data_IF_541831722460
#
_entry.id   IF_541831722460
#
_cell.length_a   1.000
_cell.length_b   1.000
_cell.length_c   1.000
_cell.angle_alpha   90.00
_cell.angle_beta   90.00
_cell.angle_gamma   90.00
#
_symmetry.space_group_name_H-M   'P 1'
#
loop_
_entity.id
_entity.type
_entity.pdbx_description
1 polymer ?
#
# COMPACT_ATOMS: atom_id res chain seq x y z
N UNK A 1 10.92 8.59 30.31
CA UNK A 1 10.19 7.39 29.16
C UNK A 1 10.00 7.40 28.15
N UNK A 2 10.61 6.27 27.27
CA UNK A 2 10.77 6.71 26.00
C UNK A 2 9.93 6.60 25.06
N UNK A 3 9.86 7.63 24.10
CA UNK A 3 9.09 7.92 22.61
C UNK A 3 7.67 6.55 22.62
N UNK A 4 8.54 5.32 22.53
CA UNK A 4 7.40 4.23 22.12
C UNK A 4 6.28 4.14 23.56
N UNK A 5 6.85 4.15 24.56
CA UNK A 5 6.02 3.93 25.97
C UNK A 5 5.41 5.06 26.05
N UNK A 6 5.41 6.65 25.45
CA UNK A 6 4.55 7.45 25.83
C UNK A 6 3.83 7.29 24.49
N UNK A 7 4.34 6.80 23.57
CA UNK A 7 3.14 6.44 21.91
C UNK A 7 2.20 5.60 22.83
N UNK A 8 2.70 4.44 23.27
CA UNK A 8 1.86 3.26 23.48
C UNK A 8 0.62 3.50 24.46
N UNK A 9 1.40 4.46 25.51
CA UNK A 9 0.31 4.72 26.51
C UNK A 9 -0.54 6.06 26.12
N UNK A 10 -0.77 6.91 25.16
CA UNK A 10 -1.36 7.36 24.65
C UNK A 10 -1.84 6.96 23.72
N UNK A 11 -2.24 5.82 22.85
CA UNK A 11 -2.46 4.94 21.94
C UNK A 11 -3.98 3.96 22.73
N UNK A 12 -3.18 3.08 23.89
CA UNK A 12 -4.27 2.20 24.72
C UNK A 12 -5.41 3.87 25.32
N UNK A 13 -4.86 4.75 26.00
CA UNK A 13 -5.95 5.99 26.21
C UNK A 13 -6.43 6.54 25.03
N UNK A 14 -6.35 6.69 23.87
CA UNK A 14 -7.46 7.00 23.04
C UNK A 14 -8.20 5.68 22.20
N UNK A 15 -7.43 4.47 22.53
CA UNK A 15 -8.17 3.24 21.53
C UNK A 15 -9.03 2.38 22.30
N UNK A 16 -8.57 2.09 23.55
CA UNK A 16 -9.56 1.27 24.94
C UNK A 16 -10.85 2.19 24.81
N UNK A 17 -11.06 3.19 25.15
CA UNK A 17 -12.49 3.52 25.49
C UNK A 17 -13.27 3.07 24.10
N UNK A 18 -12.93 2.91 22.90
CA UNK A 18 -13.39 3.29 21.55
C UNK A 18 -13.80 1.55 21.52
N UNK A 19 -12.81 1.06 22.03
CA UNK A 19 -13.19 -0.43 21.83
C UNK A 19 -14.07 -0.91 22.49
N UNK A 20 -14.40 -0.52 23.43
CA UNK A 20 -15.79 -0.58 24.62
C UNK A 20 -17.06 -0.03 24.14
N UNK A 21 -16.63 1.48 23.66
CA UNK A 21 -18.08 1.44 22.96
C UNK A 21 -18.86 0.47 21.74
N UNK A 22 -20.07 0.09 22.01
CA UNK A 22 -20.92 -0.81 21.16
C UNK A 22 -21.37 -0.29 19.96
N UNK A 23 -21.37 1.89 19.48
CA UNK A 23 -21.58 2.03 18.96
C UNK A 23 -19.96 1.86 18.02
N UNK A 24 -19.09 1.67 18.36
CA UNK A 24 -17.82 1.78 17.58
C UNK A 24 -17.31 0.06 17.18
N UNK A 25 -17.51 -0.44 17.99
CA UNK A 25 -17.07 -2.06 17.96
C UNK A 25 -18.32 -2.79 17.04
N UNK A 26 -18.90 -2.36 16.49
CA UNK A 26 -20.06 -3.13 15.30
C UNK A 26 -19.49 -3.33 14.01
N UNK A 27 -19.22 -4.29 13.99
CA UNK A 27 -18.46 -4.64 12.38
C UNK A 27 -17.96 -3.75 12.28
N UNK A 28 -16.43 -3.85 13.25
CA UNK A 28 -15.44 -2.47 12.64
C UNK A 28 -13.64 -3.24 13.15
N UNK A 29 -12.88 -3.63 11.68
CA UNK A 29 -11.91 -3.82 11.70
C UNK A 29 -10.63 -2.18 12.13
N UNK A 30 -9.92 -2.30 13.06
CA UNK A 30 -9.13 -1.58 13.07
C UNK A 30 -7.76 -2.01 12.87
N UNK A 31 -7.03 -1.08 12.29
CA UNK A 31 -5.33 -1.40 11.90
C UNK A 31 -4.84 -0.22 12.77
N UNK A 32 -3.75 -0.62 14.14
CA UNK A 32 -2.83 -0.31 14.56
C UNK A 32 -1.60 -0.52 13.38
N UNK A 33 -0.72 0.25 13.12
CA UNK A 33 0.50 0.58 12.19
C UNK A 33 1.41 1.44 12.67
N UNK A 34 2.48 1.07 11.88
CA UNK A 34 3.46 2.62 11.72
C UNK A 34 3.75 2.75 10.63
N UNK A 35 4.47 4.20 9.90
CA UNK A 35 4.67 4.24 8.80
C UNK A 35 6.50 4.19 8.18
N UNK A 36 7.10 4.05 9.32
CA UNK A 36 8.30 3.54 8.96
C UNK A 36 8.98 2.94 10.13
N UNK A 37 10.09 2.27 9.86
CA UNK A 37 11.04 1.82 11.24
C UNK A 37 12.06 2.94 11.19
N UNK A 38 12.46 3.41 12.55
CA UNK A 38 13.69 4.32 12.99
C UNK A 38 14.82 4.15 12.55
N UNK A 39 15.63 3.04 11.66
CA UNK A 39 16.79 2.16 11.12
C UNK A 39 17.11 1.84 9.94
N UNK A 40 17.64 3.08 9.03
CA UNK A 40 17.55 2.55 7.33
C UNK A 40 18.48 1.50 7.16
N UNK A 41 19.35 1.05 8.06
CA UNK A 41 20.35 0.09 7.47
C UNK A 41 19.42 -1.13 7.74
N UNK A 42 18.19 -1.22 8.63
CA UNK A 42 17.21 -2.47 9.19
C UNK A 42 16.57 -2.37 7.81
N UNK A 43 15.56 -4.25 6.91
CA UNK A 43 14.92 -3.43 6.54
C UNK A 43 13.87 -3.09 6.54
N UNK A 44 12.74 -1.82 5.81
CA UNK A 44 11.62 -1.60 6.35
C UNK A 44 10.38 -2.51 6.92
N UNK A 45 10.28 -2.63 8.38
CA UNK A 45 9.23 -3.45 8.87
C UNK A 45 8.96 -3.05 9.97
N UNK A 46 7.33 -2.76 9.77
CA UNK A 46 6.79 -2.16 10.98
C UNK A 46 6.03 -2.77 11.40
N UNK A 47 5.92 -2.87 12.92
CA UNK A 47 4.75 -3.61 13.71
C UNK A 47 3.47 -3.32 13.47
N UNK A 48 2.92 -4.24 13.27
CA UNK A 48 1.20 -4.07 12.51
C UNK A 48 0.42 -4.87 13.58
N UNK A 49 -0.92 -4.50 13.82
CA UNK A 49 -1.79 -4.98 14.50
C UNK A 49 -3.21 -5.14 14.50
N UNK A 50 -3.81 -5.76 14.05
CA UNK A 50 -5.84 -5.98 13.72
C UNK A 50 -6.20 -6.12 14.89
N UNK A 51 -7.28 -4.91 15.34
CA UNK A 51 -7.75 -5.61 16.67
C UNK A 51 -9.53 -5.34 15.76
N UNK A 52 -10.47 -5.56 16.66
CA UNK A 52 -11.73 -5.73 16.24
C UNK A 52 -13.07 -6.93 16.59
N UNK A 53 -14.10 -6.43 16.59
CA UNK A 53 -15.26 -7.42 16.69
C UNK A 53 -15.06 -8.28 15.73
N UNK A 54 -15.14 -8.20 14.29
CA UNK A 54 -14.97 -8.93 12.86
C UNK A 54 -13.91 -9.99 12.96
N UNK A 55 -12.93 -10.12 13.91
CA UNK A 55 -11.78 -10.74 14.04
C UNK A 55 -12.18 -11.97 14.40
N UNK A 56 -12.39 -13.37 13.70
CA UNK A 56 -12.56 -14.46 13.74
C UNK A 56 -12.25 -14.90 14.99
N UNK A 57 -12.51 -15.84 16.22
CA UNK A 57 -11.79 -16.11 17.45
C UNK A 57 -10.69 -17.16 16.76
N UNK A 58 -10.68 -17.89 16.27
CA UNK A 58 -9.40 -18.89 15.94
C UNK A 58 -8.31 -17.96 15.76
N UNK A 59 -8.24 -16.39 14.94
CA UNK A 59 -6.99 -15.76 14.63
C UNK A 59 -7.04 -14.82 15.85
N UNK A 60 -7.31 -14.69 17.07
CA UNK A 60 -7.03 -14.34 18.51
C UNK A 60 -5.43 -14.45 18.54
N UNK A 61 -4.90 -13.76 18.78
CA UNK A 61 -3.27 -14.03 19.20
C UNK A 61 -2.71 -14.81 17.84
N UNK A 62 -3.30 -14.87 16.88
CA UNK A 62 -2.34 -15.78 16.13
C UNK A 62 -1.84 -14.56 15.24
N UNK A 63 -0.36 -14.68 13.87
CA UNK A 63 0.20 -14.36 13.20
C UNK A 63 0.10 -14.51 11.63
N UNK A 64 -0.39 -13.70 11.34
CA UNK A 64 0.00 -13.26 9.41
C UNK A 64 1.27 -12.82 8.93
N UNK A 65 1.15 -14.64 7.84
CA UNK A 65 2.95 -14.44 7.19
C UNK A 65 2.38 -13.78 6.05
N UNK A 66 1.63 -13.54 5.96
CA UNK A 66 1.38 -12.61 3.94
C UNK A 66 2.15 -11.79 3.87
N UNK A 67 2.70 -10.59 3.03
CA UNK A 67 3.49 -9.80 2.21
C UNK A 67 2.38 -8.59 2.48
N UNK A 68 2.44 -7.78 3.16
CA UNK A 68 1.65 -6.31 3.19
C UNK A 68 2.83 -5.18 3.35
N UNK A 69 2.29 -4.09 2.63
CA UNK A 69 2.76 -2.67 2.32
C UNK A 69 1.57 -1.42 2.49
N UNK A 70 2.14 -0.55 2.90
CA UNK A 70 0.68 0.35 3.05
C UNK A 70 -0.27 0.46 1.58
N UNK A 71 -0.27 0.18 0.85
CA UNK A 71 -0.55 -0.24 -0.18
C UNK A 71 -1.40 -1.21 -0.42
N UNK A 72 -1.33 -2.07 1.04
CA UNK A 72 -2.11 -3.53 1.09
C UNK A 72 -3.11 -2.80 2.01
N UNK A 73 -3.24 -1.40 3.13
CA UNK A 73 -4.18 -0.60 3.71
C UNK A 73 -5.55 -0.52 2.90
N UNK A 74 -4.96 0.47 1.27
CA UNK A 74 -5.96 1.04 0.40
C UNK A 74 -6.51 0.16 0.30
N UNK A 75 -5.87 -1.24 -0.40
CA UNK A 75 -6.54 -2.59 -1.52
C UNK A 75 -7.33 -3.06 -0.30
N UNK A 76 -7.08 -3.08 1.02
CA UNK A 76 -7.90 -3.70 1.77
C UNK A 76 -9.34 -2.79 1.96
N UNK A 77 -9.60 -1.46 1.99
CA UNK A 77 -10.68 -0.20 1.79
C UNK A 77 -10.97 -0.98 0.85
N UNK A 78 -10.58 -1.16 -0.99
CA UNK A 78 -11.19 -0.89 -1.78
C UNK A 78 -11.80 -2.71 -1.88
N UNK A 79 -11.18 -3.76 -1.54
CA UNK A 79 -12.02 -5.13 -1.24
C UNK A 79 -13.24 -4.98 -0.73
N UNK A 80 -12.99 -4.44 0.73
CA UNK A 80 -14.14 -4.42 1.88
C UNK A 80 -15.26 -3.63 0.85
N UNK A 81 -15.30 -2.93 0.45
CA UNK A 81 -16.14 -1.39 0.17
C UNK A 81 -16.78 -2.12 -1.73
N UNK A 82 -16.02 -2.74 -2.24
CA UNK A 82 -16.16 -3.17 -3.32
C UNK A 82 -15.72 -1.98 -4.45
N UNK A 83 -14.73 -1.11 -3.72
CA UNK A 83 -14.34 -0.03 -4.58
C UNK A 83 -13.63 0.12 -5.67
N UNK A 84 -13.42 0.94 -6.54
CA UNK A 84 -12.67 0.31 -7.62
C UNK A 84 -11.05 0.88 -7.25
N UNK A 85 -9.64 0.45 -8.17
CA UNK A 85 -8.59 0.85 -7.82
C UNK A 85 -8.38 2.24 -8.84
N UNK A 86 -7.15 2.39 -7.94
CA UNK A 86 -6.49 3.97 -8.68
C UNK A 86 -5.68 3.64 -10.40
N UNK A 87 -5.32 2.39 -9.80
CA UNK A 87 -4.64 2.04 -11.38
C UNK A 87 -3.57 1.98 -10.95
N UNK A 88 -2.74 1.73 -9.75
CA UNK A 88 -1.27 2.40 -8.89
C UNK A 88 -1.20 0.89 -8.60
N UNK A 89 -0.07 0.91 -7.27
CA UNK A 89 0.12 -0.09 -6.53
C UNK A 89 -0.74 -0.45 -5.51
N UNK A 90 -1.70 -0.07 -5.42
CA UNK A 90 -2.93 -0.52 -5.15
C UNK A 90 -3.63 -1.50 -5.55
N UNK A 91 -3.23 -1.80 -6.89
CA UNK A 91 -4.34 -2.99 -7.97
C UNK A 91 -3.43 -4.05 -7.17
N UNK A 92 -1.63 -4.09 -7.01
CA UNK A 92 -0.95 -5.34 -6.69
C UNK A 92 -0.55 -5.84 -5.27
N UNK A 93 -1.16 -5.15 -4.75
CA UNK A 93 -1.37 -5.24 -3.27
C UNK A 93 -2.29 -6.25 -2.65
N UNK A 94 -1.67 -6.88 -1.79
CA UNK A 94 -2.22 -7.87 -1.23
C UNK A 94 -3.79 -7.20 0.30
N UNK A 95 -4.69 -7.77 -0.28
CA UNK A 95 -5.34 -7.38 1.35
C UNK A 95 -5.17 -8.51 2.02
N UNK A 96 -5.57 -7.85 3.35
CA UNK A 96 -5.42 -8.30 4.35
C UNK A 96 -6.13 -9.84 4.95
N UNK A 97 -5.72 -10.97 5.24
CA UNK A 97 -6.33 -12.68 4.97
C UNK A 97 -7.61 -12.88 5.31
N UNK A 98 -8.08 -11.94 5.90
CA UNK A 98 -9.43 -12.20 7.12
C UNK A 98 -10.00 -11.55 5.63
N UNK A 99 -9.86 -10.64 4.96
CA UNK A 99 -10.55 -9.96 4.16
C UNK A 99 -11.17 -10.39 2.91
N UNK A 100 -9.25 -11.08 2.26
CA UNK A 100 -9.37 -11.94 1.34
C UNK A 100 -10.22 -13.55 1.33
N UNK A 101 -10.62 -13.68 2.32
CA UNK A 101 -11.37 -14.69 2.54
C UNK A 101 -12.77 -14.63 2.45
N UNK A 102 -13.24 -13.33 2.63
CA UNK A 102 -14.74 -12.64 2.51
C UNK A 102 -14.76 -12.46 0.84
N UNK A 103 -13.18 -12.06 0.06
CA UNK A 103 -13.53 -11.10 -1.07
C UNK A 103 -13.02 -11.86 -2.17
N UNK A 104 -12.85 -13.06 -1.89
CA UNK A 104 -12.08 -13.85 -2.94
C UNK A 104 -10.51 -13.97 -3.48
N UNK A 105 -10.04 -12.67 -3.13
CA UNK A 105 -8.93 -12.19 -3.01
C UNK A 105 -7.83 -13.48 -2.98
N UNK A 106 -6.80 -13.62 -3.80
CA UNK A 106 -5.65 -14.77 -3.60
C UNK A 106 -4.32 -13.79 -2.94
N UNK A 107 -3.92 -14.15 -2.47
CA UNK A 107 -2.59 -13.46 -1.38
C UNK A 107 -1.42 -13.96 -2.11
N UNK A 108 -0.78 -13.44 -2.62
CA UNK A 108 0.45 -13.44 -3.40
C UNK A 108 1.85 -13.31 -2.73
N UNK A 109 2.74 -14.43 -2.71
CA UNK A 109 4.16 -14.52 -2.16
C UNK A 109 4.89 -13.30 -2.61
N UNK A 110 6.26 -13.10 -1.36
CA UNK A 110 7.08 -12.37 -2.31
C UNK A 110 8.53 -12.86 -1.13
N UNK A 111 9.87 -13.33 -1.43
CA UNK A 111 10.85 -13.12 -1.01
C UNK A 111 11.54 -11.80 -0.14
N UNK A 112 10.54 -11.48 0.98
CA UNK A 112 10.98 -10.17 1.49
C UNK A 112 12.27 -10.26 2.27
N UNK A 113 13.24 -11.02 2.23
CA UNK A 113 14.76 -10.85 2.64
C UNK A 113 14.98 -9.65 1.68
N UNK A 114 14.36 -9.81 0.04
CA UNK A 114 15.11 -8.59 -1.13
C UNK A 114 14.44 -7.44 -1.36
N UNK A 115 13.34 -6.86 -0.40
CA UNK A 115 12.63 -6.28 0.11
C UNK A 115 13.06 -4.64 0.66
N UNK A 116 13.88 -3.88 0.75
CA UNK A 116 14.10 -2.75 1.05
C UNK A 116 13.56 -1.44 0.65
N UNK A 117 12.45 -1.01 1.94
CA UNK A 117 11.31 0.18 1.82
C UNK A 117 11.82 1.71 2.90
N UNK A 118 13.23 1.40 2.70
CA UNK A 118 13.80 2.48 3.45
C UNK A 118 13.51 4.10 3.00
N UNK A 119 13.39 4.25 1.87
CA UNK A 119 13.87 5.50 1.16
C UNK A 119 12.69 5.15 -0.17
N UNK A 120 11.69 6.41 -0.34
CA UNK A 120 11.29 6.60 -1.58
C UNK A 120 11.67 6.98 -2.39
N UNK A 121 11.83 6.49 -3.36
CA UNK A 121 12.28 7.15 -4.79
C UNK A 121 11.64 8.40 -5.21
N UNK A 122 12.54 9.37 -6.06
CA UNK A 122 11.97 11.06 -6.49
C UNK A 122 11.16 11.06 -7.23
N UNK A 123 9.96 12.10 -6.42
CA UNK A 123 8.77 12.25 -7.39
C UNK A 123 8.84 13.89 -7.75
N UNK A 124 7.34 14.42 -8.12
CA UNK A 124 7.40 15.72 -8.45
C UNK A 124 7.67 16.76 -7.30
N UNK A 125 7.82 16.26 -6.14
CA UNK A 125 7.83 17.40 -5.20
C UNK A 125 8.76 17.34 -4.45
N UNK A 126 10.09 16.63 -5.21
CA UNK A 126 11.47 16.00 -4.68
C UNK A 126 12.61 16.93 -5.27
N UNK A 127 12.73 18.00 -4.11
CA UNK A 127 13.80 19.23 -4.51
C UNK A 127 14.96 19.13 -4.97
N UNK A 128 15.67 18.10 -5.21
CA UNK A 128 16.50 17.92 -5.50
C UNK A 128 17.03 16.99 -6.85
N UNK A 129 15.93 16.17 -7.16
CA UNK A 129 15.96 15.47 -8.07
C UNK A 129 14.56 15.42 -8.53
N UNK A 130 14.00 15.89 -9.84
CA UNK A 130 13.22 15.79 -10.45
C UNK A 130 12.54 13.92 -11.01
N UNK A 131 11.33 13.68 -10.83
CA UNK A 131 10.68 12.40 -11.38
C UNK A 131 9.35 12.44 -11.81
N UNK A 132 9.06 12.36 -13.02
CA UNK A 132 7.62 12.68 -13.18
C UNK A 132 6.46 11.33 -12.23
N UNK A 133 5.39 12.28 -11.93
CA UNK A 133 4.36 11.22 -11.43
C UNK A 133 3.93 10.28 -12.52
N UNK A 134 4.00 8.96 -11.91
CA UNK A 134 3.80 7.94 -13.00
C UNK A 134 2.60 7.69 -13.73
N UNK A 135 2.17 7.32 -14.50
CA UNK A 135 0.61 7.50 -15.25
C UNK A 135 0.46 6.24 -14.64
N UNK A 136 -1.33 6.17 -14.37
CA UNK A 136 -1.75 4.89 -13.78
C UNK A 136 -1.79 3.88 -14.59
N UNK A 137 -2.06 2.66 -14.27
CA UNK A 137 -2.27 1.72 -15.21
C UNK A 137 -3.89 2.09 -15.65
N UNK A 138 -4.32 2.46 -16.74
CA UNK A 138 -6.03 2.65 -16.85
C UNK A 138 -6.49 1.49 -17.33
N UNK A 139 -6.05 0.49 -17.90
CA UNK A 139 -6.53 -0.98 -18.12
C UNK A 139 -6.63 -2.41 -17.37
N UNK A 140 -5.83 -1.59 -15.75
CA UNK A 140 -5.78 -2.78 -15.09
C UNK A 140 -7.26 -3.31 -14.53
N UNK A 141 -6.78 -4.70 -14.29
CA UNK A 141 -8.04 -5.65 -13.99
C UNK A 141 -7.51 -6.66 -13.37
N UNK A 142 -7.60 -6.52 -11.59
CA UNK A 142 -6.75 -7.53 -10.66
C UNK A 142 -7.87 -7.93 -9.49
N UNK A 143 -7.98 -9.49 -9.11
CA UNK A 143 -9.07 -9.39 -7.91
C UNK A 143 -10.38 -9.42 -8.35
N UNK A 144 -10.79 -9.23 -9.28
CA UNK A 144 -11.69 -8.35 -9.96
C UNK A 144 -12.24 -6.87 -9.76
N UNK A 145 -11.37 -5.93 -9.25
CA UNK A 145 -11.25 -4.93 -9.28
C UNK A 145 -10.77 -4.25 -10.63
N UNK A 146 -11.49 -3.44 -11.18
CA UNK A 146 -11.04 -1.85 -12.20
C UNK A 146 -10.97 -0.95 -11.97
N UNK A 147 -9.86 -0.39 -12.46
CA UNK A 147 -9.90 1.29 -12.93
C UNK A 147 -11.00 2.07 -12.33
N UNK A 148 -10.76 3.01 -11.38
CA UNK A 148 -12.05 4.13 -11.86
C UNK A 148 -12.18 4.65 -12.77
N UNK A 149 -13.24 5.08 -13.77
CA UNK A 149 -13.83 5.53 -14.84
C UNK A 149 -13.27 6.92 -15.12
N UNK A 150 -13.36 7.82 -13.90
CA UNK A 150 -12.55 8.97 -14.18
C UNK A 150 -11.11 9.18 -14.40
N UNK A 151 -10.47 8.07 -13.49
CA UNK A 151 -8.67 7.64 -13.91
C UNK A 151 -8.79 7.79 -15.51
N UNK A 152 -9.23 6.68 -15.68
CA UNK A 152 -9.17 6.33 -17.63
C UNK A 152 -9.76 7.30 -18.25
N UNK A 153 -10.62 8.14 -18.03
CA UNK A 153 -10.95 9.57 -18.71
C UNK A 153 -9.36 10.61 -18.58
N UNK A 154 -9.33 10.90 -17.50
CA UNK A 154 -7.95 11.64 -17.49
C UNK A 154 -6.62 11.32 -18.39
N UNK A 155 -6.71 9.63 -18.06
CA UNK A 155 -5.00 9.17 -18.01
C UNK A 155 -5.22 8.09 -19.16
N UNK A 156 -6.12 7.93 -20.13
CA UNK A 156 -6.10 6.29 -20.95
C UNK A 156 -5.66 7.20 -21.90
N UNK A 157 -5.31 7.68 -22.36
CA UNK A 157 -4.67 8.37 -23.67
C UNK A 157 -3.24 8.13 -23.81
N UNK A 158 -2.50 8.11 -22.19
CA UNK A 158 -1.43 8.13 -21.66
C UNK A 158 -0.80 6.99 -21.25
N UNK A 159 -2.08 5.51 -21.46
CA UNK A 159 -1.79 4.23 -20.83
C UNK A 159 -0.30 3.68 -21.23
N UNK A 160 -0.17 3.60 -21.99
CA UNK A 160 1.04 3.34 -22.57
C UNK A 160 2.58 3.80 -21.60
N UNK A 161 2.43 4.28 -21.37
CA UNK A 161 3.23 5.13 -20.12
C UNK A 161 2.77 4.90 -18.77
N UNK A 162 2.15 3.70 -18.55
CA UNK A 162 2.18 3.08 -17.20
C UNK A 162 3.64 2.43 -16.79
N UNK A 163 3.72 2.85 -15.49
CA UNK A 163 4.75 1.56 -14.45
C UNK A 163 4.41 0.50 -13.94
N UNK A 164 2.70 0.96 -14.03
CA UNK A 164 1.68 -0.32 -13.38
C UNK A 164 1.83 -1.61 -13.80
N UNK A 165 2.03 -1.53 -15.03
CA UNK A 165 1.60 -2.60 -15.67
C UNK A 165 2.07 -4.00 -15.42
N UNK A 166 0.71 -4.78 -14.82
CA UNK A 166 0.71 -6.47 -14.30
C UNK A 166 0.59 -6.95 -12.92
N UNK A 167 0.48 -5.15 -12.11
CA UNK A 167 -0.45 -5.31 -10.64
C UNK A 167 0.71 -6.05 -10.03
N UNK A 168 2.04 -5.35 -9.83
CA UNK A 168 3.19 -5.95 -9.23
C UNK A 168 3.01 -5.33 -7.87
N UNK A 169 3.50 -6.97 -7.12
CA UNK A 169 3.67 -6.76 -5.84
C UNK A 169 4.45 -6.39 -5.03
N UNK A 170 5.70 -6.23 -5.57
CA UNK A 170 6.73 -5.25 -5.41
C UNK A 170 6.78 -3.99 -5.37
N UNK A 171 6.78 -2.81 -4.85
CA UNK A 171 7.05 -1.59 -4.93
C UNK A 171 8.30 -1.23 -5.09
N UNK A 172 8.44 -0.16 -6.18
CA UNK A 172 9.61 0.63 -6.20
C UNK A 172 10.58 1.68 -4.75
N UNK A 173 11.38 1.16 -4.95
CA UNK A 173 11.78 1.95 -3.67
C UNK A 173 12.85 3.33 -4.49
N UNK A 174 14.28 4.07 -3.43
CA UNK A 174 15.09 4.41 -4.04
C UNK A 174 16.09 3.50 -4.84
N UNK A 175 16.25 2.40 -3.83
CA UNK A 175 17.36 1.24 -4.77
C UNK A 175 16.76 0.56 -6.14
N UNK A 176 15.74 0.55 -5.65
CA UNK A 176 14.74 -0.46 -7.07
C UNK A 176 13.78 0.69 -7.67
N UNK A 177 14.16 1.56 -8.34
CA UNK A 177 13.20 2.73 -8.72
C UNK A 177 12.41 2.28 -9.75
N UNK A 178 11.06 2.93 -9.99
CA UNK A 178 9.94 1.91 -11.08
C UNK A 178 11.06 2.51 -12.66
N UNK A 179 10.48 1.50 -13.43
CA UNK A 179 11.38 1.59 -14.98
C UNK A 179 10.06 2.16 -15.90
N UNK A 180 10.64 3.18 -16.43
CA UNK A 180 9.39 4.16 -17.08
C UNK A 180 10.01 3.03 -18.74
N UNK A 181 8.51 3.01 -19.40
CA UNK A 181 8.93 2.88 -20.15
C UNK A 181 9.44 3.96 -21.76
N UNK A 182 10.30 3.19 -22.48
CA UNK A 182 11.27 4.13 -23.27
C UNK A 182 10.74 5.47 -23.73
N UNK A 183 9.77 5.71 -24.03
CA UNK A 183 9.45 6.75 -24.61
C UNK A 183 9.70 8.20 -23.56
N UNK A 184 10.19 7.83 -22.39
CA UNK A 184 10.10 8.87 -21.20
C UNK A 184 11.37 9.44 -21.36
N UNK A 185 12.74 8.33 -21.93
CA UNK A 185 14.04 8.90 -22.12
C UNK A 185 14.62 9.34 -23.00
N UNK A 186 13.67 9.73 -24.11
CA UNK A 186 13.85 10.87 -25.22
C UNK A 186 14.00 12.17 -25.06
N UNK A 187 12.95 12.96 -23.84
CA UNK A 187 13.19 13.95 -23.74
C UNK A 187 14.47 14.68 -23.38
N UNK A 188 14.96 13.55 -22.40
CA UNK A 188 16.25 14.24 -21.98
C UNK A 188 17.85 14.44 -23.06
N UNK A 189 17.53 14.47 -24.15
CA UNK A 189 18.54 14.63 -25.47
C UNK A 189 18.32 15.86 -26.02
N UNK A 190 17.11 16.76 -25.96
CA UNK A 190 17.16 17.89 -26.49
C UNK A 190 16.86 19.11 -25.87
N UNK A 191 17.90 19.17 -24.90
CA UNK A 191 18.28 20.51 -23.32
C UNK A 191 19.59 20.65 -23.45
N UNK A 192 20.44 20.51 -24.58
CA UNK A 192 22.02 20.82 -24.23
C UNK A 192 23.08 21.02 -25.44
N UNK A 193 22.30 22.21 -26.16
CA UNK A 193 23.40 23.38 -26.51
C UNK A 193 23.60 24.68 -26.09
#
# INVERSE_FOLDING_TARGET
>A
MGMITYAGKWLRGFLEPLLDDPNFINNTLVLVTFDENDTYSKQNRVFSILLGDVIPKNLIGSADKGFYNHYSELSTVQANWGLKSLGRYDVGANVFDLVAQKTGDSLRSLDITKVYLNESYPGIFHRKKYAPLPVPDTEASFAGRTVLESIRSIWGKVQNKSVYKGAPLSIPSLRNPPIYPREYSRRKRRGGN
#
